data_IF_199828688356
#
_entry.id   IF_199828688356
#
_cell.length_a   1.000
_cell.length_b   1.000
_cell.length_c   1.000
_cell.angle_alpha   90.00
_cell.angle_beta   90.00
_cell.angle_gamma   90.00
#
_symmetry.space_group_name_H-M   'P 1'
#
loop_
_entity.id
_entity.type
_entity.pdbx_description
1 polymer ?
#
# COMPACT_ATOMS: atom_id res chain seq x y z
N UNK A 1 7.32 14.86 -28.74
CA UNK A 1 7.28 14.50 -27.49
C UNK A 1 7.51 16.05 -26.69
N UNK A 2 7.16 16.05 -25.64
CA UNK A 2 7.40 17.54 -24.69
C UNK A 2 8.51 16.49 -23.55
N UNK A 3 9.89 16.60 -23.84
CA UNK A 3 10.54 16.74 -23.39
C UNK A 3 10.73 16.93 -21.94
N UNK A 4 10.42 18.06 -21.27
CA UNK A 4 10.15 18.57 -19.70
C UNK A 4 9.37 17.78 -18.95
N UNK A 5 7.95 17.09 -20.07
CA UNK A 5 6.76 16.07 -19.26
C UNK A 5 7.59 15.08 -19.01
N UNK A 6 8.08 14.27 -20.03
CA UNK A 6 8.72 13.09 -19.74
C UNK A 6 9.89 13.28 -18.88
N UNK A 7 10.71 14.43 -18.56
CA UNK A 7 11.47 14.43 -17.63
C UNK A 7 11.56 14.36 -16.46
N UNK A 8 10.15 15.17 -15.94
CA UNK A 8 9.33 15.24 -14.51
C UNK A 8 8.62 13.70 -14.70
N UNK A 9 7.78 13.27 -15.57
CA UNK A 9 7.36 12.18 -15.39
C UNK A 9 8.63 10.43 -14.98
N UNK A 10 9.34 10.97 -15.60
CA UNK A 10 10.99 9.99 -15.02
C UNK A 10 11.27 10.30 -13.66
N UNK A 11 11.71 11.52 -13.27
CA UNK A 11 11.85 11.60 -12.29
C UNK A 11 10.73 11.93 -11.17
N UNK A 12 10.10 11.31 -10.89
CA UNK A 12 8.38 11.17 -10.27
C UNK A 12 8.71 10.07 -9.76
N UNK A 13 8.35 9.04 -10.83
CA UNK A 13 7.89 8.09 -11.26
C UNK A 13 8.95 7.33 -10.66
N UNK A 14 10.19 7.04 -11.21
CA UNK A 14 11.66 6.43 -10.58
C UNK A 14 11.83 6.61 -9.04
N UNK A 15 11.54 7.82 -8.27
CA UNK A 15 11.91 8.32 -6.98
C UNK A 15 10.69 7.37 -6.14
N UNK A 16 9.66 7.27 -6.77
CA UNK A 16 8.65 6.40 -5.94
C UNK A 16 8.37 5.21 -5.59
N UNK A 17 9.02 4.88 -6.88
CA UNK A 17 8.96 2.94 -7.26
C UNK A 17 10.32 2.84 -6.51
N UNK A 18 11.85 3.73 -6.32
CA UNK A 18 12.44 3.14 -5.70
C UNK A 18 12.19 3.48 -3.96
N UNK A 19 11.70 4.31 -3.35
CA UNK A 19 10.70 4.36 -1.91
C UNK A 19 9.87 3.13 -2.11
N UNK A 20 9.25 2.78 -2.71
CA UNK A 20 8.14 1.51 -2.37
C UNK A 20 9.10 0.31 -2.80
N UNK A 21 9.98 -0.17 -3.20
CA UNK A 21 10.81 -1.26 -3.65
C UNK A 21 11.28 -1.29 -1.79
N UNK A 22 12.17 0.22 -1.21
CA UNK A 22 12.67 -0.26 0.20
C UNK A 22 11.43 -0.22 1.31
N UNK A 23 10.50 0.11 0.93
CA UNK A 23 9.24 -0.35 2.03
C UNK A 23 8.64 -1.80 1.80
N UNK A 24 9.13 -2.10 0.45
CA UNK A 24 8.91 -4.36 0.16
C UNK A 24 9.75 -4.57 1.09
N UNK A 25 11.07 -4.22 0.75
CA UNK A 25 12.34 -4.80 1.60
C UNK A 25 12.12 -5.10 2.97
N UNK A 26 11.94 -4.39 3.49
CA UNK A 26 11.72 -4.01 4.87
C UNK A 26 10.58 -4.81 5.95
N UNK A 27 9.50 -4.98 4.48
CA UNK A 27 8.84 -5.69 5.21
C UNK A 27 9.07 -7.15 5.54
N UNK A 28 9.54 -7.42 4.44
CA UNK A 28 10.24 -8.82 3.97
C UNK A 28 11.24 -9.14 5.33
N UNK A 29 12.51 -8.01 5.54
CA UNK A 29 12.93 -7.94 6.45
C UNK A 29 12.32 -8.50 8.03
N UNK A 30 11.64 -7.38 8.10
CA UNK A 30 10.76 -7.68 10.04
C UNK A 30 9.87 -9.04 9.87
N UNK A 31 9.27 -9.46 8.42
CA UNK A 31 9.19 -11.28 8.78
C UNK A 31 10.08 -12.04 8.76
N UNK A 32 10.89 -11.95 8.19
CA UNK A 32 12.54 -12.79 8.27
C UNK A 32 12.80 -12.53 10.04
N UNK A 33 13.11 -11.93 10.20
CA UNK A 33 13.61 -11.28 11.42
C UNK A 33 12.97 -11.99 12.52
N UNK A 34 11.55 -11.81 12.28
CA UNK A 34 10.58 -12.23 13.47
C UNK A 34 10.59 -13.63 13.71
N UNK A 35 10.51 -13.93 12.77
CA UNK A 35 10.52 -16.23 11.98
C UNK A 35 11.64 -16.31 12.51
N UNK A 36 12.67 -15.85 12.55
CA UNK A 36 14.22 -15.97 12.81
C UNK A 36 14.52 -16.35 14.41
N UNK A 37 13.59 -15.27 15.47
CA UNK A 37 14.35 -15.35 16.56
C UNK A 37 12.66 -16.16 17.14
N UNK A 38 11.55 -15.67 17.08
CA UNK A 38 10.06 -16.19 18.19
C UNK A 38 9.59 -17.63 17.10
N UNK A 39 9.86 -17.66 15.90
CA UNK A 39 9.25 -18.70 14.95
C UNK A 39 8.27 -18.23 14.61
N UNK A 40 7.20 -19.57 14.16
CA UNK A 40 5.74 -19.94 14.15
C UNK A 40 5.29 -19.09 15.01
N UNK A 41 5.19 -18.58 16.38
CA UNK A 41 3.99 -18.17 17.59
C UNK A 41 4.39 -16.87 16.99
N UNK A 42 5.69 -15.99 16.51
CA UNK A 42 5.84 -15.11 15.93
C UNK A 42 5.03 -14.07 14.45
N UNK A 43 5.57 -15.41 13.61
CA UNK A 43 4.61 -15.36 12.41
C UNK A 43 3.27 -15.14 12.62
N UNK A 44 2.49 -16.37 13.20
CA UNK A 44 0.92 -16.40 13.83
C UNK A 44 0.46 -14.54 14.23
N UNK A 45 1.52 -14.21 15.12
CA UNK A 45 1.42 -12.86 15.60
C UNK A 45 1.23 -11.30 14.49
N UNK A 46 1.91 -11.91 13.79
CA UNK A 46 2.14 -11.21 12.62
C UNK A 46 1.05 -10.35 11.67
N UNK A 47 0.81 -12.01 11.17
CA UNK A 47 -0.13 -12.35 10.01
C UNK A 47 -1.71 -11.75 10.70
N UNK A 48 -2.11 -12.28 12.08
CA UNK A 48 -3.36 -11.60 13.18
C UNK A 48 -3.19 -10.12 13.09
N UNK A 49 -1.99 -9.28 13.33
CA UNK A 49 -2.05 -7.84 13.39
C UNK A 49 -2.32 -7.28 11.93
N UNK A 50 -1.65 -7.82 10.85
CA UNK A 50 -1.73 -7.41 9.63
C UNK A 50 -2.99 -6.96 9.21
N UNK A 51 -3.84 -7.57 8.93
CA UNK A 51 -5.21 -6.77 8.86
C UNK A 51 -6.01 -5.40 9.69
N UNK A 52 -4.95 -4.87 10.95
CA UNK A 52 -5.34 -3.57 11.39
C UNK A 52 -4.26 -2.78 11.00
N UNK A 53 -3.10 -3.16 10.76
CA UNK A 53 -1.80 -2.37 10.12
C UNK A 53 -2.45 -2.09 8.46
N UNK A 54 -3.08 -2.56 7.86
CA UNK A 54 -3.77 -2.18 6.65
C UNK A 54 -4.81 -1.47 6.71
N UNK A 55 -5.36 -0.67 8.10
CA UNK A 55 -6.94 -0.23 7.86
C UNK A 55 -5.55 1.16 8.64
N UNK A 56 -4.34 0.92 9.46
CA UNK A 56 -4.11 1.76 10.00
C UNK A 56 -3.11 2.92 8.85
N UNK A 57 -2.76 2.21 7.85
CA UNK A 57 -1.82 2.39 6.55
C UNK A 57 -2.98 3.22 5.88
N UNK A 58 -3.69 2.08 5.66
CA UNK A 58 -4.80 2.49 4.25
C UNK A 58 -5.49 4.16 5.03
N UNK A 59 -5.91 4.18 6.04
CA UNK A 59 -6.54 5.62 6.91
C UNK A 59 -5.73 6.92 6.40
N UNK A 60 -4.47 6.44 6.83
CA UNK A 60 -3.07 7.51 6.25
C UNK A 60 -2.87 7.63 4.79
N UNK A 61 -2.94 6.92 4.02
CA UNK A 61 -3.59 6.94 2.63
C UNK A 61 -4.46 7.77 1.98
N UNK A 62 -5.15 7.12 2.43
CA UNK A 62 -6.94 8.11 2.34
C UNK A 62 -6.86 9.35 2.60
N UNK A 63 -6.25 10.09 3.80
CA UNK A 63 -6.55 11.43 3.73
C UNK A 63 -5.13 11.79 3.13
N UNK A 64 -3.84 11.45 2.77
CA UNK A 64 -2.74 11.61 2.82
C UNK A 64 -2.95 11.62 0.93
N UNK A 65 -3.58 10.75 0.04
CA UNK A 65 -3.53 10.78 -1.62
C UNK A 65 -4.63 12.10 -1.35
N UNK A 66 -5.79 11.69 -1.04
CA UNK A 66 -6.97 12.00 -0.99
C UNK A 66 -7.15 13.99 -1.12
N UNK A 67 -6.69 14.17 0.00
CA UNK A 67 -6.14 15.71 0.13
C UNK A 67 -5.30 15.90 -0.35
N UNK A 68 -3.91 15.41 -0.98
CA UNK A 68 -2.89 16.02 -1.69
C UNK A 68 -2.88 15.96 -2.79
N UNK A 69 -3.78 15.08 -3.45
CA UNK A 69 -4.30 15.24 -5.05
C UNK A 69 -5.11 16.71 -4.97
N UNK A 70 -5.76 17.10 -4.08
CA UNK A 70 -7.00 18.36 -4.10
C UNK A 70 -6.27 19.93 -3.89
N UNK A 71 -5.17 19.67 -3.11
CA UNK A 71 -4.13 20.49 -2.77
C UNK A 71 -3.60 20.70 -3.94
N UNK A 72 -2.93 19.98 -4.88
CA UNK A 72 -2.39 20.16 -6.09
C UNK A 72 -2.97 20.80 -7.23
N UNK A 73 -4.34 20.06 -7.25
CA UNK A 73 -5.30 21.01 -8.23
C UNK A 73 -5.30 22.12 -7.76
N UNK A 74 -5.73 23.08 -6.45
CA UNK A 74 -6.28 23.88 -5.76
C UNK A 74 -4.88 25.12 -6.27
N UNK A 75 -3.98 24.46 -5.84
CA UNK A 75 -2.34 25.29 -6.01
C UNK A 75 -2.01 25.94 -7.60
N UNK A 76 -2.26 24.86 -8.50
CA UNK A 76 -2.40 25.19 -10.08
C UNK A 76 -2.87 25.98 -10.40
N UNK A 77 -4.62 26.15 -9.93
CA UNK A 77 -5.15 27.29 -9.95
C UNK A 77 -5.08 28.68 -9.32
N UNK A 78 -3.98 28.61 -8.35
CA UNK A 78 -3.66 30.05 -7.84
C UNK A 78 -4.78 30.26 -6.58
N UNK A 79 -5.35 29.07 -5.98
CA UNK A 79 -6.28 29.43 -4.77
C UNK A 79 -5.86 28.60 -4.11
N UNK A 80 -4.92 29.83 -3.84
CA UNK A 80 -3.80 28.92 -2.38
C UNK A 80 -4.28 29.21 -0.79
N UNK A 81 -5.58 30.07 -1.00
CA UNK A 81 -5.96 30.17 0.62
C UNK A 81 -7.01 28.55 0.49
N UNK A 82 -7.27 28.33 -0.19
CA UNK A 82 -8.52 27.10 0.01
C UNK A 82 -7.51 25.49 -0.49
N UNK A 83 -6.28 25.89 -0.80
CA UNK A 83 -5.19 24.45 -0.49
C UNK A 83 -4.54 24.22 0.88
N UNK A 84 -4.50 25.91 1.35
CA UNK A 84 -3.83 25.25 2.78
C UNK A 84 -5.30 25.02 3.56
N UNK A 85 -6.17 25.58 3.28
CA UNK A 85 -7.83 24.50 3.98
C UNK A 85 -8.01 23.22 4.04
N UNK A 86 -7.43 22.61 3.01
CA UNK A 86 -7.35 21.26 2.29
C UNK A 86 -5.89 20.57 3.42
N UNK A 87 -5.23 21.23 3.30
CA UNK A 87 -4.01 20.98 4.15
C UNK A 87 -4.15 20.86 6.07
N UNK A 88 -4.83 21.63 6.45
CA UNK A 88 -5.55 22.58 7.77
C UNK A 88 -6.48 20.82 8.03
N UNK A 89 -7.53 20.58 7.28
CA UNK A 89 -8.54 19.98 7.45
C UNK A 89 -8.14 18.41 7.43
N UNK A 90 -7.46 18.21 6.16
CA UNK A 90 -6.40 16.94 6.11
C UNK A 90 -5.95 16.43 7.72
N UNK A 91 -4.88 17.38 7.87
CA UNK A 91 -4.06 17.41 9.30
C UNK A 91 -5.20 17.17 10.47
N UNK A 92 -6.38 17.62 10.67
CA UNK A 92 -7.06 17.50 11.52
C UNK A 92 -7.74 16.13 11.26
N UNK A 93 -8.32 15.69 10.48
CA UNK A 93 -8.50 14.32 10.18
C UNK A 93 -7.64 13.26 10.43
N UNK A 94 -6.16 13.55 10.24
CA UNK A 94 -5.18 12.53 10.81
C UNK A 94 -4.97 12.63 12.42
N UNK A 95 -5.54 13.41 12.70
CA UNK A 95 -5.26 13.31 14.21
C UNK A 95 -6.44 13.29 14.91
N UNK A 96 -7.63 13.29 14.20
CA UNK A 96 -9.00 12.66 14.99
C UNK A 96 -9.05 11.06 14.43
N UNK A 97 -7.91 10.48 13.67
CA UNK A 97 -8.13 9.03 12.97
C UNK A 97 -6.85 8.40 14.18
N UNK A 98 -6.01 9.37 13.96
CA UNK A 98 -4.95 8.51 15.13
C UNK A 98 -5.03 8.66 16.51
N UNK A 99 -5.98 9.57 17.09
CA UNK A 99 -6.49 9.39 18.15
C UNK A 99 -7.62 8.37 18.37
N UNK A 100 -8.45 8.11 17.87
CA UNK A 100 -9.03 7.11 17.58
C UNK A 100 -8.14 5.60 17.80
N UNK A 101 -7.41 5.49 16.97
CA UNK A 101 -6.60 4.20 16.90
C UNK A 101 -5.68 4.18 18.36
N UNK A 102 -4.97 4.95 18.61
CA UNK A 102 -4.14 5.33 20.14
C UNK A 102 -5.06 4.95 20.88
N UNK A 103 -6.25 5.68 21.19
CA UNK A 103 -7.48 5.02 22.39
C UNK A 103 -7.89 3.66 22.27
N UNK A 104 -7.88 3.55 21.18
CA UNK A 104 -8.37 1.48 20.88
C UNK A 104 -7.32 0.80 21.51
N UNK A 105 -5.86 1.01 21.24
CA UNK A 105 -4.52 0.35 21.01
C UNK A 105 -4.33 0.42 22.60
N UNK A 106 -4.46 1.74 23.56
CA UNK A 106 -4.32 1.74 24.92
C UNK A 106 -5.26 0.82 25.45
N UNK A 107 -6.88 0.82 25.09
CA UNK A 107 -7.72 0.35 26.04
C UNK A 107 -8.61 -0.67 25.72
N UNK A 108 -8.54 -1.21 24.40
CA UNK A 108 -9.25 -1.96 23.78
C UNK A 108 -8.93 -3.37 23.29
N UNK A 109 -7.30 -3.24 23.00
CA UNK A 109 -5.88 -4.17 22.68
C UNK A 109 -6.18 -5.86 22.77
N UNK A 110 -6.59 -5.73 23.80
CA UNK A 110 -7.49 -7.33 23.76
C UNK A 110 -8.26 -7.72 23.30
N UNK A 111 -9.46 -7.03 23.42
CA UNK A 111 -10.45 -7.44 22.63
C UNK A 111 -10.40 -7.58 21.33
N UNK A 112 -10.05 -6.81 20.80
CA UNK A 112 -9.30 -6.58 19.04
C UNK A 112 -8.69 -7.95 18.56
N UNK A 113 -7.87 -8.43 19.52
CA UNK A 113 -7.23 -9.69 19.40
C UNK A 113 -7.98 -11.14 19.50
N UNK A 114 -9.07 -10.90 20.40
CA UNK A 114 -10.14 -12.05 21.11
C UNK A 114 -10.67 -12.24 19.42
N UNK A 115 -10.99 -11.00 18.71
CA UNK A 115 -12.03 -11.26 17.87
C UNK A 115 -11.33 -11.16 16.62
N UNK A 116 -9.74 -10.98 16.38
CA UNK A 116 -8.78 -12.02 15.32
C UNK A 116 -8.80 -12.86 15.40
N UNK A 117 -9.35 -14.15 16.30
CA UNK A 117 -9.05 -15.05 16.34
C UNK A 117 -7.78 -15.69 17.01
N UNK A 118 -7.32 -15.04 17.90
CA UNK A 118 -6.32 -15.80 18.74
C UNK A 118 -6.14 -16.49 19.46
N UNK A 119 -5.28 -17.44 19.42
CA UNK A 119 -5.00 -18.94 20.76
C UNK A 119 -4.77 -18.46 21.62
N UNK A 120 -4.89 -19.24 22.65
CA UNK A 120 -4.19 -18.58 23.91
C UNK A 120 -3.02 -18.78 23.97
N UNK A 121 -2.30 -19.92 22.69
CA UNK A 121 -0.76 -19.77 22.55
C UNK A 121 -0.12 -19.11 22.31
N UNK A 122 -0.57 -17.55 21.37
CA UNK A 122 -0.02 -16.67 20.82
C UNK A 122 -0.72 -14.89 21.02
N UNK A 123 -1.68 -15.48 21.79
CA UNK A 123 -3.02 -14.08 22.48
C UNK A 123 -1.88 -13.04 23.06
N UNK A 124 -1.03 -13.22 23.86
CA UNK A 124 -0.07 -12.11 24.56
C UNK A 124 1.04 -11.69 23.46
N UNK A 125 1.16 -12.56 22.91
CA UNK A 125 2.45 -12.27 21.67
C UNK A 125 1.95 -11.28 20.51
N UNK A 126 0.91 -11.49 20.32
CA UNK A 126 -0.31 -10.72 19.19
C UNK A 126 -0.89 -9.59 20.31
N UNK A 127 -1.14 -9.55 21.27
CA UNK A 127 -1.58 -8.53 22.09
C UNK A 127 -0.41 -7.16 22.04
N UNK A 128 1.48 -7.88 22.49
CA UNK A 128 2.02 -6.81 22.42
C UNK A 128 1.99 -6.30 21.75
N UNK A 129 2.53 -6.84 20.21
CA UNK A 129 2.99 -6.57 18.70
C UNK A 129 1.81 -5.58 18.51
N UNK A 130 0.21 -5.86 18.63
CA UNK A 130 -0.67 -4.95 18.22
C UNK A 130 -1.01 -3.43 19.09
N UNK A 131 -1.20 -3.59 20.26
CA UNK A 131 -0.94 -2.47 21.18
C UNK A 131 0.77 -1.61 20.79
N UNK A 132 1.54 -2.00 20.56
CA UNK A 132 2.70 -0.93 19.95
C UNK A 132 2.19 -0.27 19.08
N UNK A 133 1.80 -1.76 17.92
CA UNK A 133 1.45 -0.43 16.58
C UNK A 133 0.50 0.00 16.63
N UNK A 134 -0.39 0.27 17.36
CA UNK A 134 -1.50 1.24 17.49
C UNK A 134 -1.22 2.49 18.61
N UNK A 135 -0.66 2.09 19.31
CA UNK A 135 -0.11 3.27 20.06
C UNK A 135 1.21 4.29 18.75
N UNK A 136 1.54 3.78 18.01
CA UNK A 136 2.39 4.37 16.84
C UNK A 136 1.00 4.57 16.01
N UNK A 137 0.19 4.44 16.06
CA UNK A 137 -0.72 4.76 14.57
C UNK A 137 -0.63 6.29 14.33
N UNK A 138 -0.28 7.25 15.09
CA UNK A 138 -0.33 8.90 14.65
C UNK A 138 0.89 8.57 13.82
N UNK A 139 1.89 8.12 14.08
CA UNK A 139 3.27 8.45 13.91
C UNK A 139 3.05 7.74 12.20
N UNK A 140 2.45 6.65 12.03
CA UNK A 140 2.02 6.16 10.45
C UNK A 140 0.96 6.99 10.05
N UNK A 141 -0.10 7.42 10.01
CA UNK A 141 -0.94 8.56 9.45
C UNK A 141 -0.40 9.51 9.45
N UNK A 142 0.62 10.63 10.27
CA UNK A 142 1.06 11.69 9.71
C UNK A 142 1.67 11.72 8.55
N UNK A 143 3.18 10.18 8.64
CA UNK A 143 3.71 9.75 7.93
C UNK A 143 3.55 9.86 6.60
N UNK A 144 2.43 9.12 6.34
CA UNK A 144 1.67 9.07 4.91
C UNK A 144 1.14 10.12 4.70
N UNK A 145 0.78 10.97 5.24
CA UNK A 145 0.27 12.49 4.82
C UNK A 145 1.14 13.50 4.76
N UNK A 146 2.10 13.26 5.21
CA UNK A 146 3.07 14.71 5.20
C UNK A 146 4.25 14.12 3.93
N UNK A 147 4.31 12.83 3.42
CA UNK A 147 4.93 12.17 2.42
C UNK A 147 4.29 12.67 1.65
N UNK A 148 2.74 12.19 1.53
CA UNK A 148 2.07 12.65 0.57
C UNK A 148 1.96 14.19 -0.10
N UNK A 149 1.85 14.99 0.49
CA UNK A 149 1.80 16.32 0.58
C UNK A 149 3.39 17.02 0.35
N UNK A 150 4.43 16.34 0.71
CA UNK A 150 5.75 16.88 -0.06
C UNK A 150 6.03 16.75 -1.56
N UNK A 151 5.49 15.47 -1.78
CA UNK A 151 5.16 14.88 -2.66
C UNK A 151 4.90 15.80 -3.94
N UNK A 152 3.46 16.12 -3.67
CA UNK A 152 2.61 17.05 -4.95
C UNK A 152 2.74 18.35 -4.39
N UNK A 153 3.57 18.93 -3.42
CA UNK A 153 4.73 20.06 -3.32
C UNK A 153 5.40 20.36 -4.31
N UNK A 154 5.77 19.47 -5.30
CA UNK A 154 6.67 19.42 -5.92
C UNK A 154 8.52 18.64 -5.54
N UNK A 155 8.19 18.14 -4.34
CA UNK A 155 9.36 17.43 -3.59
C UNK A 155 9.47 15.90 -3.31
N UNK A 156 9.07 15.19 -4.94
CA UNK A 156 9.41 13.99 -4.88
C UNK A 156 10.49 13.10 -4.28
N UNK A 157 11.90 13.49 -4.54
CA UNK A 157 13.05 13.30 -4.25
C UNK A 157 13.16 13.00 -2.39
N UNK A 158 12.71 14.13 -1.82
CA UNK A 158 12.81 14.25 -0.26
C UNK A 158 11.95 13.13 0.20
N UNK A 159 10.39 13.31 -0.57
CA UNK A 159 9.72 12.33 0.51
C UNK A 159 9.91 10.41 -0.28
N UNK A 160 10.62 10.13 -1.50
CA UNK A 160 11.31 9.15 -1.61
C UNK A 160 13.26 9.36 -0.29
N UNK A 161 13.33 9.85 -0.11
CA UNK A 161 14.58 9.91 0.95
C UNK A 161 13.88 9.77 2.38
N UNK A 162 13.05 10.28 2.48
CA UNK A 162 12.17 9.98 3.60
C UNK A 162 11.64 8.52 4.04
N UNK A 163 11.27 7.76 2.96
CA UNK A 163 10.60 6.58 3.14
C UNK A 163 11.80 5.59 2.90
N UNK A 164 12.88 5.73 2.21
CA UNK A 164 14.12 5.15 2.16
C UNK A 164 14.73 5.25 3.52
N UNK A 165 15.03 6.31 4.43
CA UNK A 165 15.75 6.42 5.26
C UNK A 165 14.57 5.92 6.40
N UNK A 166 13.56 5.78 6.58
CA UNK A 166 12.25 4.93 7.26
C UNK A 166 12.62 3.47 7.06
N UNK A 167 12.51 2.98 5.99
CA UNK A 167 12.78 1.01 5.68
C UNK A 167 13.76 0.61 6.30
N UNK A 168 15.04 1.84 6.17
CA UNK A 168 16.31 1.04 6.41
C UNK A 168 16.77 1.28 7.85
N UNK A 169 15.92 2.30 8.56
CA UNK A 169 15.94 2.38 9.94
C UNK A 169 15.39 1.40 10.61
N UNK A 170 14.07 0.92 9.82
CA UNK A 170 13.46 -0.22 11.16
C UNK A 170 14.20 -1.49 10.39
N UNK A 171 14.61 -2.11 9.12
CA UNK A 171 15.39 -3.00 9.38
C UNK A 171 17.16 -3.40 10.43
N UNK A 172 17.38 -2.30 10.30
CA UNK A 172 18.75 -1.78 11.46
C UNK A 172 17.82 -2.04 12.96
N UNK A 173 16.79 -1.43 13.09
CA UNK A 173 16.15 -1.33 14.14
C UNK A 173 15.70 -2.41 14.90
N UNK A 174 14.86 -3.61 13.68
CA UNK A 174 14.65 -4.46 14.18
C UNK A 174 15.79 -5.61 14.55
N UNK A 175 16.97 -5.54 13.78
CA UNK A 175 18.30 -6.60 14.29
C UNK A 175 18.29 -6.14 15.24
N UNK A 176 18.37 -4.67 15.68
CA UNK A 176 19.06 -4.57 17.01
C UNK A 176 18.20 -4.49 18.31
N UNK A 177 17.10 -4.44 18.27
CA UNK A 177 16.03 -4.78 18.75
C UNK A 177 15.35 -6.47 19.13
N UNK A 178 15.50 -6.69 18.07
CA UNK A 178 15.21 -8.88 18.67
C UNK A 178 16.83 -9.01 19.04
N UNK A 179 17.80 -9.17 18.30
CA UNK A 179 18.90 -10.14 18.45
C UNK A 179 19.79 -9.42 19.90
N UNK A 180 20.35 -8.59 19.63
CA UNK A 180 21.63 -7.44 20.74
C UNK A 180 20.92 -7.31 22.06
N UNK A 181 19.45 -7.03 21.81
CA UNK A 181 18.58 -6.50 23.34
C UNK A 181 17.48 -7.54 23.69
N UNK A 182 17.40 -8.62 22.81
CA UNK A 182 16.88 -9.54 23.15
C UNK A 182 15.31 -8.95 23.49
N UNK A 183 14.48 -8.67 23.03
CA UNK A 183 12.88 -7.64 23.12
C UNK A 183 12.06 -8.72 22.31
N UNK A 184 12.39 -9.47 21.70
CA UNK A 184 11.56 -10.28 20.89
C UNK A 184 10.56 -9.60 19.99
N UNK A 185 9.43 -10.14 20.07
CA UNK A 185 8.04 -9.46 19.33
C UNK A 185 7.57 -7.68 19.88
N UNK A 186 8.29 -7.35 21.28
CA UNK A 186 7.86 -6.43 21.28
C UNK A 186 9.10 -5.20 20.80
N UNK A 187 10.06 -5.46 20.24
CA UNK A 187 11.44 -5.18 19.89
C UNK A 187 11.11 -4.51 17.92
N UNK A 188 9.97 -5.86 17.43
CA UNK A 188 9.75 -5.77 16.11
C UNK A 188 8.57 -4.66 16.24
N UNK A 189 7.99 -4.57 16.98
CA UNK A 189 6.86 -3.44 17.10
C UNK A 189 6.75 -2.43 17.25
N UNK A 190 8.11 -2.00 18.00
CA UNK A 190 8.82 -0.68 18.70
C UNK A 190 9.83 -0.51 17.50
N UNK A 191 10.50 -1.20 16.88
CA UNK A 191 11.34 -1.05 15.45
C UNK A 191 10.26 -0.62 14.44
N UNK A 192 9.25 -1.41 13.80
CA UNK A 192 8.23 -1.03 12.83
C UNK A 192 7.37 0.55 13.68
N UNK A 193 7.52 0.76 14.49
CA UNK A 193 6.47 1.71 14.94
C UNK A 193 7.50 3.12 14.95
N UNK A 194 9.22 3.12 15.39
CA UNK A 194 10.23 4.21 15.04
C UNK A 194 10.05 4.51 13.88
N UNK A 195 10.47 3.91 12.90
CA UNK A 195 10.44 3.72 11.29
C UNK A 195 9.59 5.06 11.03
N UNK A 196 8.18 5.61 10.60
CA UNK A 196 7.31 6.09 10.55
C UNK A 196 7.83 7.72 11.12
N UNK A 197 8.64 7.47 12.39
CA UNK A 197 9.06 8.49 13.25
C UNK A 197 10.38 9.36 12.34
N UNK A 198 11.34 8.47 12.29
CA UNK A 198 12.67 8.52 11.68
C UNK A 198 12.36 9.38 9.89
N UNK A 199 11.49 8.61 9.45
CA UNK A 199 11.18 9.23 8.28
C UNK A 199 10.71 10.38 8.37
N UNK A 200 9.86 10.97 8.97
CA UNK A 200 9.27 12.33 9.28
C UNK A 200 10.35 13.02 9.50
N UNK A 201 11.52 12.53 10.49
CA UNK A 201 12.77 13.38 10.59
C UNK A 201 13.80 14.17 9.71
N UNK A 202 13.50 13.32 8.64
CA UNK A 202 13.91 13.24 7.26
C UNK A 202 13.34 14.79 6.67
N UNK A 203 11.58 14.73 6.89
CA UNK A 203 11.34 15.93 6.43
C UNK A 203 11.13 16.86 6.86
N UNK A 204 11.71 16.90 8.37
CA UNK A 204 11.47 18.56 9.62
C UNK A 204 12.55 19.24 8.66
N UNK A 205 13.25 19.40 7.87
CA UNK A 205 14.54 20.31 7.93
C UNK A 205 13.50 21.30 6.63
N UNK A 206 12.57 20.53 5.49
CA UNK A 206 11.61 21.02 4.57
C UNK A 206 10.99 22.05 5.42
N UNK A 207 10.25 21.59 6.22
CA UNK A 207 8.77 22.60 7.06
C UNK A 207 10.31 23.83 7.71
N UNK A 208 10.84 23.35 8.63
CA UNK A 208 11.90 24.57 9.43
C UNK A 208 12.61 25.39 8.74
N UNK A 209 12.62 25.59 7.29
CA UNK A 209 13.43 26.33 5.96
C UNK A 209 12.15 26.85 5.41
N UNK A 210 11.22 26.93 5.71
CA UNK A 210 10.01 27.24 5.28
C UNK A 210 9.42 26.62 3.53
N UNK A 211 10.35 26.04 3.34
CA UNK A 211 10.14 25.64 2.30
C UNK A 211 8.90 24.77 1.48
N UNK A 212 7.88 24.65 1.76
CA UNK A 212 6.86 24.09 1.89
C UNK A 212 5.86 25.31 1.54
N UNK A 213 4.93 25.14 0.45
CA UNK A 213 3.93 25.53 0.03
C UNK A 213 2.30 25.99 0.90
N UNK A 214 2.34 25.10 1.64
CA UNK A 214 1.15 24.55 2.17
C UNK A 214 1.71 24.97 3.48
N UNK A 215 0.36 25.88 4.19
CA UNK A 215 0.60 26.49 5.79
C UNK A 215 -0.72 26.20 6.33
N UNK A 216 -0.55 26.38 8.00
CA UNK A 216 -1.79 26.03 8.61
C UNK A 216 -2.40 27.57 8.67
N UNK A 217 -3.75 27.20 8.41
CA UNK A 217 -5.00 28.56 8.28
C UNK A 217 -5.95 28.05 9.53
N UNK A 218 -6.63 29.10 10.07
CA UNK A 218 -8.02 28.86 10.71
C UNK A 218 -8.95 28.06 9.79
N UNK A 219 -9.59 27.25 10.23
CA UNK A 219 -10.19 26.15 9.39
C UNK A 219 -11.64 26.88 9.40
N UNK A 220 -12.32 26.93 8.36
CA UNK A 220 -13.32 27.70 8.01
C UNK A 220 -14.71 26.36 8.18
N UNK A 221 -15.13 26.25 8.83
CA UNK A 221 -16.25 25.84 9.99
C UNK A 221 -16.97 25.19 8.44
N UNK A 222 -17.75 26.24 7.79
CA UNK A 222 -18.73 26.73 6.85
C UNK A 222 -18.25 25.25 5.16
N UNK A 223 -17.32 25.51 5.20
CA UNK A 223 -16.06 24.78 3.86
C UNK A 223 -16.12 23.76 4.34
N UNK A 224 -15.63 23.22 5.74
CA UNK A 224 -15.02 22.41 6.65
C UNK A 224 -15.78 20.83 5.73
N UNK A 225 -17.04 20.87 5.88
CA UNK A 225 -18.04 19.29 5.56
C UNK A 225 -17.42 19.07 4.08
N UNK A 226 -17.79 19.96 3.45
CA UNK A 226 -17.43 19.71 2.00
C UNK A 226 -16.09 19.39 1.46
N UNK A 227 -15.00 19.94 2.16
CA UNK A 227 -13.37 20.00 1.92
C UNK A 227 -13.08 18.48 2.56
N UNK A 228 -13.81 17.93 3.86
CA UNK A 228 -13.39 16.41 4.13
C UNK A 228 -13.85 15.50 3.64
N UNK A 229 -15.28 15.42 3.02
CA UNK A 229 -15.83 15.05 2.08
C UNK A 229 -15.28 14.34 0.87
N UNK A 230 -14.70 15.59 0.18
CA UNK A 230 -13.85 15.82 -0.66
C UNK A 230 -12.75 15.21 -0.87
N UNK A 231 -11.91 15.20 0.22
CA UNK A 231 -10.27 14.53 1.09
C UNK A 231 -10.93 12.84 1.25
N UNK A 232 -12.28 12.36 1.87
CA UNK A 232 -12.24 11.37 2.21
C UNK A 232 -13.11 10.38 0.88
N UNK A 233 -13.68 11.24 -0.18
CA UNK A 233 -14.16 10.41 -1.54
C UNK A 233 -13.07 10.00 -2.57
N UNK A 234 -12.13 10.91 -2.45
CA UNK A 234 -10.67 11.23 -3.24
C UNK A 234 -10.04 9.81 -2.83
N UNK A 235 -9.87 9.68 -1.26
CA UNK A 235 -9.48 8.75 -0.38
C UNK A 235 -9.42 7.50 -0.30
N UNK A 236 -11.20 6.82 -0.78
CA UNK A 236 -11.68 5.98 -0.61
C UNK A 236 -10.76 4.54 -1.12
N UNK A 237 -10.12 5.22 -2.55
CA UNK A 237 -9.57 4.32 -3.52
C UNK A 237 -8.36 3.26 -3.06
N UNK A 238 -7.34 4.08 -2.25
CA UNK A 238 -6.43 3.59 -2.05
C UNK A 238 -6.13 2.87 -0.41
N UNK A 239 -7.26 3.47 0.46
CA UNK A 239 -7.88 3.13 1.24
C UNK A 239 -7.94 1.35 1.59
N UNK A 240 -9.17 1.33 0.19
CA UNK A 240 -9.87 -0.01 0.13
C UNK A 240 -8.96 -1.02 -0.67
N UNK A 241 -7.70 -0.55 -1.47
CA UNK A 241 -6.89 -1.21 -1.95
C UNK A 241 -5.61 -1.98 -0.66
N UNK A 242 -5.66 -0.74 0.36
CA UNK A 242 -4.54 -1.85 1.74
C UNK A 242 -5.74 -2.14 2.29
N UNK A 243 -6.63 -2.04 2.84
CA UNK A 243 -7.65 -2.96 3.74
C UNK A 243 -7.89 -4.49 3.11
N UNK A 244 -7.83 -4.16 1.84
CA UNK A 244 -8.15 -5.44 1.00
C UNK A 244 -7.10 -6.71 1.22
N UNK A 245 -5.70 -5.75 1.00
CA UNK A 245 -5.07 -7.36 0.91
C UNK A 245 -4.89 -8.05 2.16
N UNK A 246 -5.26 -7.16 3.53
CA UNK A 246 -5.77 -8.09 4.68
C UNK A 246 -6.82 -9.65 4.51
N UNK A 247 -7.62 -9.14 4.29
CA UNK A 247 -9.15 -9.78 3.52
C UNK A 247 -8.48 -11.07 2.28
N UNK A 248 -7.75 -10.32 1.35
CA UNK A 248 -7.19 -11.42 0.24
C UNK A 248 -6.37 -12.20 1.23
N UNK A 249 -5.73 -12.21 1.92
CA UNK A 249 -4.70 -12.88 2.82
C UNK A 249 -5.81 -13.89 3.65
N UNK A 250 -6.38 -13.76 4.61
CA UNK A 250 -7.23 -14.36 5.12
C UNK A 250 -8.23 -15.45 3.99
N UNK A 251 -8.84 -14.55 3.28
CA UNK A 251 -9.66 -15.84 2.39
C UNK A 251 -8.77 -16.92 1.58
N UNK A 252 -7.90 -16.87 0.74
CA UNK A 252 -7.14 -17.12 0.38
C UNK A 252 -6.32 -18.29 0.92
N UNK A 253 -5.86 -17.84 2.36
CA UNK A 253 -5.67 -19.02 3.56
C UNK A 253 -6.73 -20.19 3.66
N UNK A 254 -7.78 -19.61 4.01
CA UNK A 254 -8.73 -20.28 4.68
C UNK A 254 -9.22 -21.45 3.07
N UNK A 255 -9.20 -20.68 2.10
CA UNK A 255 -9.82 -21.45 0.85
C UNK A 255 -8.40 -22.74 0.39
N UNK A 256 -7.12 -22.41 0.53
CA UNK A 256 -6.12 -22.97 0.16
C UNK A 256 -6.42 -23.95 1.47
N UNK A 257 -6.28 -24.17 2.70
CA UNK A 257 -6.17 -24.55 3.61
C UNK A 257 -7.40 -25.81 3.49
N UNK A 258 -8.53 -25.56 2.91
CA UNK A 258 -9.65 -26.39 2.83
C UNK A 258 -8.88 -27.73 1.78
N UNK A 259 -8.54 -26.82 0.43
CA UNK A 259 -8.14 -27.69 -0.71
C UNK A 259 -6.50 -28.42 -0.85
N UNK A 260 -5.67 -28.30 -0.22
CA UNK A 260 -4.39 -28.43 -0.07
C UNK A 260 -3.66 -28.62 1.12
N UNK A 261 -4.55 -28.19 2.50
CA UNK A 261 -3.65 -28.22 3.52
C UNK A 261 -2.67 -27.41 4.08
N UNK A 262 -1.97 -27.50 5.00
CA UNK A 262 -0.71 -26.55 5.14
C UNK A 262 0.59 -26.30 3.82
N UNK A 263 0.68 -27.50 3.29
CA UNK A 263 1.71 -27.08 2.24
C UNK A 263 1.14 -26.05 0.95
N UNK A 264 -0.14 -25.93 0.83
CA UNK A 264 -0.65 -25.05 0.19
C UNK A 264 -0.56 -24.14 0.83
N UNK A 265 -1.03 -23.53 1.87
CA UNK A 265 -0.88 -22.17 2.62
C UNK A 265 0.38 -21.95 2.53
N UNK A 266 1.44 -22.81 2.21
CA UNK A 266 3.34 -22.42 2.71
C UNK A 266 3.49 -22.08 1.35
N UNK A 267 2.89 -22.31 -0.08
CA UNK A 267 3.08 -22.23 -0.99
C UNK A 267 2.44 -20.72 -1.70
N UNK A 268 1.43 -20.35 -1.36
CA UNK A 268 0.66 -19.49 -1.75
C UNK A 268 1.56 -17.89 -0.53
N UNK A 269 2.27 -18.73 0.64
CA UNK A 269 3.07 -17.43 1.42
C UNK A 269 4.04 -17.12 0.35
N UNK A 270 4.93 -18.00 -0.83
CA UNK A 270 5.60 -17.65 -1.43
C UNK A 270 5.49 -16.41 -2.45
N UNK A 271 3.97 -16.98 -2.80
CA UNK A 271 3.46 -15.91 -3.96
C UNK A 271 2.91 -14.46 -3.33
N UNK A 272 2.79 -14.31 -2.20
CA UNK A 272 2.00 -13.70 -1.44
C UNK A 272 3.68 -12.45 -1.28
N UNK A 273 4.41 -13.32 -1.28
CA UNK A 273 5.90 -12.18 -0.93
C UNK A 273 5.70 -11.65 -1.84
N UNK A 274 6.55 -12.22 -3.14
CA UNK A 274 6.63 -11.81 -4.17
C UNK A 274 5.39 -11.10 -4.79
N UNK A 275 4.17 -10.93 -4.81
CA UNK A 275 3.45 -9.81 -4.81
C UNK A 275 3.26 -9.10 -4.38
N UNK A 276 3.79 -8.96 -3.08
CA UNK A 276 4.08 -7.45 -2.34
C UNK A 276 5.48 -6.48 -3.36
N UNK A 277 6.10 -7.65 -3.29
CA UNK A 277 6.90 -6.29 -4.26
C UNK A 277 6.42 -6.31 -5.71
N UNK A 278 6.06 -6.69 -6.41
CA UNK A 278 5.46 -6.95 -7.77
C UNK A 278 4.56 -5.70 -7.55
N UNK A 279 2.90 -5.35 -6.16
CA UNK A 279 2.31 -4.80 -5.98
C UNK A 279 3.15 -3.23 -5.92
N UNK A 280 3.50 -3.20 -5.28
CA UNK A 280 4.84 -2.40 -4.83
C UNK A 280 5.50 -1.01 -5.83
N UNK A 281 5.89 -1.82 -7.05
CA UNK A 281 6.03 -1.51 -8.11
C UNK A 281 5.22 -0.80 -8.97
N UNK A 282 3.57 -0.88 -8.63
CA UNK A 282 2.68 -0.36 -9.82
C UNK A 282 2.11 0.84 -8.48
N UNK A 283 2.49 0.70 -7.14
CA UNK A 283 2.20 1.47 -6.26
C UNK A 283 3.26 2.57 -6.99
N UNK A 284 3.63 2.90 -6.91
CA UNK A 284 4.91 3.59 -7.10
C UNK A 284 5.22 4.23 -8.23
N UNK A 285 4.85 3.60 -9.10
CA UNK A 285 4.42 4.35 -10.79
C UNK A 285 3.26 5.18 -10.72
N UNK A 286 2.02 4.49 -9.95
CA UNK A 286 0.59 5.53 -9.30
C UNK A 286 0.93 6.75 -9.00
N UNK A 287 1.86 6.28 -7.32
CA UNK A 287 2.25 7.98 -6.82
C UNK A 287 2.73 8.81 -7.34
N UNK A 288 4.03 8.33 -8.36
CA UNK A 288 4.66 9.29 -8.58
C UNK A 288 3.81 9.99 -9.68
N UNK A 289 3.11 9.63 -10.92
CA UNK A 289 2.20 10.44 -11.15
C UNK A 289 0.99 11.19 -10.96
N UNK A 290 0.24 10.99 -9.88
CA UNK A 290 -0.82 11.42 -9.37
C UNK A 290 -0.05 12.64 -9.11
N UNK A 291 0.95 13.64 -8.81
CA UNK A 291 0.85 14.67 -8.43
C UNK A 291 1.02 15.40 -10.03
N UNK A 292 1.65 15.02 -10.84
CA UNK A 292 1.63 15.51 -11.96
C UNK A 292 0.28 15.62 -12.81
N UNK A 293 -0.21 14.00 -13.06
CA UNK A 293 -1.51 14.51 -13.49
C UNK A 293 -2.53 15.41 -12.91
N UNK A 294 -2.51 15.70 -11.27
CA UNK A 294 -3.47 16.96 -10.43
C UNK A 294 -2.90 17.91 -10.97
N UNK A 295 -1.70 18.51 -10.54
CA UNK A 295 -1.23 19.78 -10.86
C UNK A 295 -1.65 20.09 -12.42
N UNK A 296 -1.20 19.29 -14.01
CA UNK A 296 -1.51 20.00 -15.37
C UNK A 296 -3.39 19.66 -15.27
N UNK A 297 -4.19 18.88 -14.13
CA UNK A 297 -5.37 18.90 -14.27
C UNK A 297 -6.13 20.21 -14.23
N UNK A 298 -5.24 20.76 -12.88
CA UNK A 298 -5.43 22.00 -11.95
C UNK A 298 -5.39 23.17 -13.20
N UNK A 299 -4.48 23.13 -13.74
CA UNK A 299 -3.59 24.50 -14.52
C UNK A 299 -4.59 24.19 -16.28
N UNK A 300 -5.51 23.47 -16.30
CA UNK A 300 -6.35 23.12 -17.53
C UNK A 300 -5.25 22.44 -18.60
N UNK A 301 -4.73 22.18 -18.37
CA UNK A 301 -3.35 21.74 -19.49
C UNK A 301 -4.15 20.09 -19.74
N UNK A 302 -5.04 19.97 -20.56
CA UNK A 302 -5.82 18.86 -20.85
C UNK A 302 -4.66 17.79 -21.98
N UNK A 303 -4.19 18.32 -22.70
CA UNK A 303 -2.57 17.30 -23.42
C UNK A 303 -1.71 16.90 -22.52
N UNK A 304 -1.43 17.96 -22.12
CA UNK A 304 -0.72 17.18 -20.80
C UNK A 304 -0.81 16.14 -20.12
N UNK A 305 -2.24 16.04 -19.31
CA UNK A 305 -3.06 15.08 -18.28
C UNK A 305 -3.19 13.96 -19.49
N UNK A 306 -3.49 14.01 -20.50
CA UNK A 306 -3.30 12.88 -21.56
C UNK A 306 -2.31 12.50 -21.86
N UNK A 307 -1.59 13.37 -22.18
CA UNK A 307 0.35 12.30 -22.36
C UNK A 307 1.04 11.56 -21.21
N UNK A 308 0.48 12.33 -20.23
CA UNK A 308 1.01 11.22 -18.97
C UNK A 308 0.53 10.43 -18.57
N UNK A 309 -1.40 9.86 -18.66
CA UNK A 309 -1.75 9.00 -18.74
C UNK A 309 -1.48 7.88 -19.82
N UNK A 310 -0.95 8.44 -20.69
CA UNK A 310 -0.23 7.53 -22.48
C UNK A 310 0.99 7.23 -21.42
N UNK A 311 1.97 7.64 -21.17
CA UNK A 311 3.17 7.97 -20.69
C UNK A 311 3.12 6.42 -19.10
N UNK A 312 1.98 6.30 -18.84
CA UNK A 312 1.48 5.79 -17.49
C UNK A 312 1.03 4.45 -17.75
N UNK A 313 0.83 4.49 -18.89
CA UNK A 313 0.22 2.92 -19.00
C UNK A 313 1.09 2.28 -20.33
N UNK A 314 1.52 3.22 -20.76
CA UNK A 314 2.77 2.43 -21.73
C UNK A 314 3.91 1.50 -20.49
N UNK A 315 4.34 2.69 -19.23
CA UNK A 315 5.49 2.05 -18.39
C UNK A 315 4.86 0.97 -17.65
N UNK A 316 3.73 1.31 -17.20
CA UNK A 316 2.70 -0.06 -16.51
C UNK A 316 2.79 -1.45 -17.79
N UNK A 317 2.40 -1.04 -18.85
CA UNK A 317 2.61 -2.76 -19.79
C UNK A 317 4.21 -3.34 -20.14
N UNK A 318 5.13 -2.35 -19.99
CA UNK A 318 6.40 -2.59 -20.19
C UNK A 318 7.08 -3.39 -18.85
N UNK A 319 6.72 -2.65 -17.66
CA UNK A 319 6.67 -3.16 -16.32
C UNK A 319 6.48 -4.61 -16.10
N UNK A 320 5.02 -5.07 -16.52
CA UNK A 320 4.35 -5.95 -16.60
C UNK A 320 5.12 -7.24 -17.65
N UNK A 321 5.39 -6.78 -18.47
CA UNK A 321 6.51 -7.76 -19.20
C UNK A 321 7.75 -8.42 -18.70
N UNK A 322 7.90 -7.17 -18.19
CA UNK A 322 9.52 -7.10 -17.05
C UNK A 322 9.30 -8.29 -15.98
N UNK A 323 8.40 -7.85 -15.21
CA UNK A 323 7.82 -8.89 -14.15
C UNK A 323 7.61 -10.16 -14.23
N UNK A 324 6.59 -10.23 -15.53
CA UNK A 324 6.53 -11.72 -15.93
C UNK A 324 7.04 -12.06 -16.55
N UNK A 325 8.39 -11.85 -17.44
CA UNK A 325 8.83 -12.21 -17.78
C UNK A 325 9.98 -12.95 -16.89
N UNK A 326 10.69 -11.81 -15.84
CA UNK A 326 11.34 -12.76 -14.77
C UNK A 326 10.66 -13.95 -13.94
N UNK A 327 9.59 -13.82 -13.78
CA UNK A 327 9.41 -14.19 -12.85
C UNK A 327 8.33 -15.98 -13.58
N UNK A 328 7.97 -16.38 -14.70
CA UNK A 328 7.97 -16.91 -15.88
C UNK A 328 9.45 -17.49 -16.11
N UNK A 329 10.43 -16.99 -16.35
CA UNK A 329 11.51 -17.72 -16.41
C UNK A 329 12.20 -18.66 -15.28
N UNK A 330 12.18 -17.65 -14.19
CA UNK A 330 13.03 -18.09 -13.00
C UNK A 330 11.94 -18.53 -11.88
N UNK A 331 10.62 -18.91 -12.03
CA UNK A 331 9.71 -19.34 -11.07
C UNK A 331 10.31 -20.10 -10.04
N UNK A 332 11.27 -21.64 -10.75
CA UNK A 332 12.17 -22.78 -9.62
C UNK A 332 12.79 -22.09 -8.63
N UNK A 333 13.64 -21.22 -9.51
CA UNK A 333 14.76 -20.30 -8.43
C UNK A 333 13.84 -19.52 -7.47
N UNK A 334 13.23 -18.81 -7.80
CA UNK A 334 12.14 -17.83 -6.88
C UNK A 334 11.84 -18.64 -5.65
N UNK A 335 11.10 -19.80 -6.17
CA UNK A 335 10.62 -20.91 -5.03
C UNK A 335 11.71 -21.36 -4.37
N UNK A 336 12.71 -21.88 -5.10
CA UNK A 336 13.70 -22.33 -3.75
C UNK A 336 14.68 -21.36 -3.03
N UNK A 337 14.43 -20.40 -3.16
CA UNK A 337 14.76 -19.06 -2.27
C UNK A 337 14.05 -19.50 -0.78
N UNK A 338 12.86 -19.48 -0.73
CA UNK A 338 12.18 -19.73 0.26
C UNK A 338 11.23 -20.84 0.35
N UNK A 339 12.22 -22.38 0.06
CA UNK A 339 12.39 -23.69 -0.14
C UNK A 339 13.29 -24.38 0.77
N UNK A 340 13.85 -23.71 1.80
CA UNK A 340 14.92 -24.15 2.02
C UNK A 340 15.48 -25.74 2.23
N UNK A 341 13.72 -26.45 2.64
CA UNK A 341 13.76 -28.10 3.04
C UNK A 341 13.52 -28.75 1.77
N UNK A 342 13.82 -28.08 0.99
CA UNK A 342 13.58 -28.37 -0.74
C UNK A 342 12.02 -29.36 -0.70
N UNK A 343 10.79 -28.73 -0.05
CA UNK A 343 9.94 -29.71 -0.25
C UNK A 343 9.12 -29.94 -1.45
N UNK A 344 9.23 -30.63 -2.30
CA UNK A 344 8.57 -31.40 -3.81
C UNK A 344 7.44 -30.92 -4.07
N UNK A 345 6.14 -30.98 -2.42
CA UNK A 345 5.07 -31.05 -3.18
C UNK A 345 4.95 -29.28 -2.94
N UNK A 346 5.44 -28.59 -2.21
CA UNK A 346 5.85 -26.72 -1.49
C UNK A 346 5.58 -26.79 -3.23
N UNK A 347 6.68 -27.26 -3.89
CA UNK A 347 7.05 -26.79 -5.34
C UNK A 347 6.41 -26.99 -6.17
N UNK A 348 5.50 -28.29 -6.31
CA UNK A 348 4.37 -28.09 -7.35
C UNK A 348 3.43 -27.75 -7.64
N UNK A 349 3.25 -27.31 -6.47
CA UNK A 349 1.95 -25.87 -5.85
C UNK A 349 2.46 -24.71 -6.37
N UNK A 350 3.64 -23.88 -5.82
CA UNK A 350 3.87 -22.57 -6.18
C UNK A 350 4.81 -22.55 -7.61
N UNK A 351 5.25 -23.26 -7.99
CA UNK A 351 5.30 -22.85 -9.36
C UNK A 351 4.88 -22.46 -10.19
N UNK A 352 3.61 -23.37 -10.52
CA UNK A 352 2.90 -23.49 -11.55
C UNK A 352 1.85 -21.90 -11.30
N UNK A 353 1.62 -21.94 -9.19
CA UNK A 353 1.12 -20.53 -8.76
C UNK A 353 1.57 -19.69 -9.22
N UNK A 354 3.11 -19.43 -9.54
CA UNK A 354 4.03 -18.36 -9.86
C UNK A 354 3.17 -17.98 -11.33
N UNK A 355 3.39 -19.01 -11.97
CA UNK A 355 3.03 -18.82 -13.57
C UNK A 355 1.93 -18.41 -13.98
N UNK A 356 0.89 -18.84 -13.19
CA UNK A 356 -0.71 -18.25 -13.63
C UNK A 356 -1.16 -16.99 -12.91
N UNK A 357 -0.50 -16.85 -11.42
CA UNK A 357 -0.97 -15.94 -10.79
C UNK A 357 -0.82 -14.59 -11.14
N UNK A 358 0.70 -14.28 -11.68
CA UNK A 358 1.30 -13.22 -12.24
C UNK A 358 0.82 -13.15 -13.71
N UNK A 359 -0.09 -13.61 -14.47
CA UNK A 359 -0.58 -13.76 -15.41
C UNK A 359 -1.72 -12.35 -15.42
N UNK A 360 -1.86 -12.00 -14.54
CA UNK A 360 -2.41 -10.91 -13.87
C UNK A 360 -1.82 -9.42 -13.74
N UNK A 361 -0.32 -8.88 -14.08
CA UNK A 361 0.56 -8.12 -14.35
C UNK A 361 -0.10 -7.18 -14.90
N UNK A 362 -0.56 -7.50 -16.16
CA UNK A 362 -0.81 -6.24 -16.96
C UNK A 362 -2.01 -5.31 -16.60
N UNK A 363 -2.92 -6.39 -16.34
CA UNK A 363 -4.82 -5.70 -15.54
C UNK A 363 -4.48 -5.28 -14.49
N UNK A 364 -3.65 -5.63 -13.88
CA UNK A 364 -3.21 -4.70 -11.93
C UNK A 364 -2.74 -3.42 -12.34
N UNK A 365 -1.92 -3.05 -13.51
CA UNK A 365 -1.16 -1.93 -13.74
C UNK A 365 -1.77 -0.72 -14.32
N UNK A 366 -2.62 -1.14 -15.40
CA UNK A 366 -3.62 -0.72 -15.86
C UNK A 366 -5.14 0.14 -14.92
N UNK A 367 -5.38 -1.28 -13.75
CA UNK A 367 -6.35 -0.55 -13.36
C UNK A 367 -5.66 0.44 -11.94
N UNK A 368 -4.65 0.09 -10.97
CA UNK A 368 -3.85 1.17 -10.47
C UNK A 368 -3.78 2.02 -11.14
N UNK A 369 -3.05 2.44 -12.41
CA UNK A 369 -3.43 3.60 -13.17
C UNK A 369 -4.25 4.27 -13.24
N UNK A 370 -5.24 3.84 -13.55
CA UNK A 370 -7.08 4.32 -14.20
C UNK A 370 -7.16 5.00 -12.62
N UNK A 371 -7.17 4.28 -11.98
CA UNK A 371 -7.91 4.64 -10.28
C UNK A 371 -7.27 5.70 -10.16
N UNK A 372 -5.39 6.04 -10.54
CA UNK A 372 -5.12 7.02 -9.64
C UNK A 372 -5.26 7.82 -10.52
N UNK A 373 -5.65 7.86 -12.22
CA UNK A 373 -5.88 9.17 -12.82
C UNK A 373 -7.22 9.74 -12.41
N UNK A 374 -8.14 9.22 -12.37
CA UNK A 374 -9.30 9.12 -11.94
C UNK A 374 -9.67 9.94 -10.58
N UNK A 375 -8.95 9.53 -9.52
CA UNK A 375 -8.59 10.29 -8.38
C UNK A 375 -7.82 11.56 -8.12
N UNK A 376 -6.96 11.75 -9.54
CA UNK A 376 -5.76 12.93 -9.90
C UNK A 376 -6.70 13.93 -10.61
N UNK A 377 -7.77 13.55 -10.94
CA UNK A 377 -8.57 14.97 -12.06
C UNK A 377 -10.01 15.08 -11.08
N UNK A 378 -10.06 14.40 -9.82
CA UNK A 378 -10.95 14.62 -8.77
C UNK A 378 -12.28 14.30 -9.18
N UNK A 379 -12.33 13.12 -9.70
CA UNK A 379 -13.64 12.29 -10.36
C UNK A 379 -13.51 10.71 -9.50
N UNK A 380 -13.71 10.93 -8.59
CA UNK A 380 -13.24 9.77 -7.59
C UNK A 380 -14.17 8.57 -7.63
N UNK A 381 -15.57 8.64 -8.10
CA UNK A 381 -16.25 7.74 -8.35
C UNK A 381 -15.93 6.71 -9.38
N UNK A 382 -15.74 6.68 -10.72
CA UNK A 382 -15.14 5.40 -11.37
C UNK A 382 -13.71 4.53 -10.45
N UNK A 383 -12.89 5.55 -9.92
CA UNK A 383 -11.54 5.22 -8.92
C UNK A 383 -12.51 4.25 -7.90
N UNK A 384 -13.20 4.46 -7.07
CA UNK A 384 -13.87 3.94 -6.04
C UNK A 384 -14.79 2.45 -6.98
N UNK A 385 -15.45 2.95 -7.62
CA UNK A 385 -16.09 1.34 -8.16
C UNK A 385 -14.90 0.81 -8.61
N UNK A 386 -14.02 0.45 -8.96
CA UNK A 386 -12.68 -0.14 -9.76
C UNK A 386 -11.81 -0.70 -8.10
N UNK A 387 -11.97 0.07 -7.42
CA UNK A 387 -11.13 -0.71 -6.46
C UNK A 387 -12.17 -1.46 -5.61
N UNK A 388 -13.50 -1.22 -5.18
CA UNK A 388 -14.55 -2.17 -4.90
C UNK A 388 -14.46 -3.40 -5.19
N UNK A 389 -14.97 -3.36 -6.88
CA UNK A 389 -14.88 -4.79 -7.33
C UNK A 389 -13.94 -5.56 -7.34
N UNK A 390 -12.43 -4.97 -7.48
CA UNK A 390 -10.78 -5.68 -7.19
C UNK A 390 -10.75 -6.07 -6.48
N UNK A 391 -11.30 -5.39 -5.23
CA UNK A 391 -11.19 -6.05 -3.55
C UNK A 391 -11.70 -6.49 -3.04
N UNK A 392 -13.33 -6.84 -3.43
CA UNK A 392 -14.16 -7.49 -2.60
C UNK A 392 -15.07 -8.25 -3.65
N UNK A 393 -15.83 -7.52 -4.78
CA UNK A 393 -16.74 -7.84 -5.15
C UNK A 393 -16.46 -8.74 -6.40
N UNK A 394 -15.58 -8.46 -6.94
CA UNK A 394 -15.11 -9.72 -8.08
C UNK A 394 -14.09 -10.63 -7.20
N UNK A 395 -13.43 -10.34 -6.46
CA UNK A 395 -12.45 -11.12 -5.72
C UNK A 395 -12.98 -12.20 -5.30
N UNK A 396 -13.73 -11.89 -4.12
CA UNK A 396 -14.45 -13.19 -3.31
C UNK A 396 -14.94 -14.19 -3.98
N UNK A 397 -16.56 -13.74 -5.18
CA UNK A 397 -16.88 -15.01 -6.02
C UNK A 397 -15.84 -15.37 -6.82
N UNK A 398 -14.80 -14.96 -7.47
CA UNK A 398 -14.32 -15.38 -8.54
C UNK A 398 -13.40 -16.61 -7.66
N UNK A 399 -12.94 -15.68 -6.53
CA UNK A 399 -12.08 -17.08 -5.97
C UNK A 399 -12.64 -18.41 -5.14
N UNK A 400 -14.20 -18.02 -4.90
CA UNK A 400 -14.73 -19.74 -4.33
C UNK A 400 -15.14 -20.16 -5.74
N UNK A 401 -15.69 -20.05 -6.84
CA UNK A 401 -16.24 -20.40 -7.66
C UNK A 401 -15.14 -20.96 -8.39
N UNK A 402 -13.96 -20.67 -8.62
CA UNK A 402 -12.71 -20.69 -9.84
C UNK A 402 -12.35 -22.14 -8.67
N UNK A 403 -12.39 -21.94 -7.20
CA UNK A 403 -11.44 -23.27 -6.52
C UNK A 403 -11.77 -24.25 -6.48
N UNK A 404 -13.90 -24.09 -6.86
CA UNK A 404 -14.77 -25.33 -6.17
C UNK A 404 -14.39 -26.04 -8.38
N UNK A 405 -14.45 -25.34 -8.54
CA UNK A 405 -14.17 -25.84 -10.58
C UNK A 405 -12.75 -26.47 -10.73
N UNK A 406 -12.11 -25.73 -10.59
CA UNK A 406 -10.39 -26.04 -10.66
C UNK A 406 -9.84 -26.37 -9.34
N UNK A 407 -9.87 -26.18 -8.23
CA UNK A 407 -8.55 -26.50 -7.32
C UNK A 407 -8.11 -25.68 -6.81
N UNK A 408 -6.42 -26.19 -6.83
CA UNK A 408 -5.33 -25.18 -6.72
C UNK A 408 -5.40 -24.16 -7.84
N UNK A 409 -5.28 -24.38 -8.68
CA UNK A 409 -5.18 -23.97 -10.04
C UNK A 409 -6.67 -22.69 -10.39
N UNK A 410 -7.30 -23.14 -9.87
CA UNK A 410 -8.53 -22.21 -9.96
C UNK A 410 -8.13 -21.14 -8.80
N UNK A 411 -7.87 -21.29 -7.53
CA UNK A 411 -7.28 -20.42 -6.86
C UNK A 411 -5.86 -19.42 -7.46
N UNK A 412 -4.92 -19.64 -7.98
CA UNK A 412 -4.10 -19.21 -8.43
C UNK A 412 -4.71 -17.87 -9.57
N UNK A 413 -6.50 -19.10 -10.61
CA UNK A 413 -6.78 -17.90 -11.41
C UNK A 413 -7.92 -17.08 -11.11
N UNK A 414 -7.85 -17.22 -10.15
CA UNK A 414 -9.61 -16.22 -9.37
C UNK A 414 -8.50 -14.73 -9.39
N UNK A 415 -7.40 -14.28 -9.10
CA UNK A 415 -6.51 -13.12 -9.09
C UNK A 415 -6.34 -12.39 -10.29
N UNK A 416 -6.05 -13.19 -11.79
CA UNK A 416 -6.09 -13.08 -12.72
C UNK A 416 -7.34 -12.50 -13.60
N UNK A 417 -8.43 -13.06 -13.41
CA UNK A 417 -9.96 -13.65 -13.44
C UNK A 417 -10.33 -11.74 -13.29
N UNK A 418 -9.97 -11.67 -12.11
CA UNK A 418 -10.38 -10.77 -10.98
C UNK A 418 -9.95 -9.51 -11.91
N UNK A 419 -8.94 -9.08 -11.66
CA UNK A 419 -8.07 -7.90 -12.61
C UNK A 419 -8.48 -8.18 -14.34
N UNK A 420 -8.68 -9.12 -14.40
CA UNK A 420 -9.01 -8.63 -16.00
C UNK A 420 -10.59 -8.44 -16.39
N UNK A 421 -11.61 -9.05 -15.37
CA UNK A 421 -13.11 -8.56 -15.47
C UNK A 421 -12.65 -6.85 -15.17
N UNK A 422 -12.75 -6.45 -14.10
CA UNK A 422 -12.36 -5.10 -13.51
C UNK A 422 -11.54 -4.02 -14.81
N UNK A 423 -10.48 -4.62 -15.69
CA UNK A 423 -9.66 -3.98 -16.43
C UNK A 423 -11.21 -3.92 -17.57
N UNK A 424 -11.43 -4.88 -18.07
CA UNK A 424 -13.02 -4.94 -19.06
C UNK A 424 -13.62 -3.92 -18.84
N UNK A 425 -14.68 -3.89 -17.46
CA UNK A 425 -15.42 -2.58 -16.72
C UNK A 425 -14.64 -1.25 -16.75
N UNK A 426 -13.03 -1.38 -17.04
CA UNK A 426 -12.75 -0.17 -16.15
C UNK A 426 -12.05 0.90 -17.83
N UNK A 427 -12.31 -0.22 -18.93
CA UNK A 427 -12.31 0.24 -20.26
C UNK A 427 -13.75 0.92 -20.90
N UNK A 428 -14.81 0.80 -20.27
CA UNK A 428 -15.64 1.03 -20.54
C UNK A 428 -16.25 2.78 -19.81
N UNK A 429 -15.51 2.89 -19.19
CA UNK A 429 -15.20 4.24 -17.80
C UNK A 429 -13.91 5.17 -18.94
N UNK A 430 -14.21 5.49 -19.98
CA UNK A 430 -12.97 6.23 -21.19
C UNK A 430 -12.64 7.42 -20.07
N UNK A 431 -11.56 8.09 -19.80
CA UNK A 431 -11.20 9.42 -19.85
C UNK A 431 -11.55 10.43 -20.49
#
# INVERSE_FOLDING_TARGET
MNKTIFKDFSKYVSFNILGQIAYSCYTLADTFFVSADIGTNGLTALNLAFPVFCIISGTGLMIGIGGSSRFSILKSRNESNAADQVFTNGLILVLLFASIFFFTGLFASQHLVTVLGADIQVFETTNRYLKVLMLFAPAFLLNHFLQCFVRNDGNPSLSMAAMITGSFSNIVLDYIFIFPFHMGIFGAALATGLSPVISMLVLLPYFLKKKNSFHLTIPNLVQMKRTTANILANGIPPFLTEAASGVVMFLFNFIILRISGNTGVAAFSVISMISLVVISLYTGLSQGIQPLISQNHGAGNKKNVQTLLRYSLITSILLSIVIYGIIFFHAPRLVSVFNSEQDLILASYAIPGLKLYFTACPFIGFNIVLSTYFISINHPLPAQIISILRSFFVLIPMSWILSCCFGMTGVWLAYPATELFVFLFALTKRP
#
